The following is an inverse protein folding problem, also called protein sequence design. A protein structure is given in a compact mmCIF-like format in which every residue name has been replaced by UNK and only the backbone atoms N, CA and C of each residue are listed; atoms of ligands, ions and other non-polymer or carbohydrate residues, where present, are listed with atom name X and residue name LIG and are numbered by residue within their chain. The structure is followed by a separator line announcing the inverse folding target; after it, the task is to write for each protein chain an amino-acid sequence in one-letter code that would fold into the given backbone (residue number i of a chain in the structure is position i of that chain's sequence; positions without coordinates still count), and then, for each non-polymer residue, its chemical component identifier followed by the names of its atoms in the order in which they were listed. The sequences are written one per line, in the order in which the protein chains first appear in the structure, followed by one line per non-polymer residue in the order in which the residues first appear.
data_IF_305258435271
#
_entry.id   IF_305258435271
#
_cell.length_a   1.000
_cell.length_b   1.000
_cell.length_c   1.000
_cell.angle_alpha   90.00
_cell.angle_beta   90.00
_cell.angle_gamma   90.00
#
_symmetry.space_group_name_H-M   'P 1'
#
loop_
_entity.id
_entity.type
_entity.pdbx_description
1 polymer ?
#
# COMPACT_ATOMS: atom_id res chain seq x y z
N UNK A 1 -23.23 -18.10 16.73
CA UNK A 1 -24.61 -17.87 18.19
C UNK A 1 -26.21 -17.28 17.50
N UNK A 2 -27.14 -18.15 17.59
CA UNK A 2 -28.38 -17.99 16.80
C UNK A 2 -28.84 -17.69 18.52
N UNK A 3 -29.95 -16.60 18.38
CA UNK A 3 -31.24 -15.96 19.18
C UNK A 3 -32.03 -16.18 19.44
N UNK A 4 -32.99 -16.61 20.22
CA UNK A 4 -34.52 -16.89 20.36
C UNK A 4 -35.21 -15.70 19.39
N UNK A 5 -35.11 -14.79 19.45
CA UNK A 5 -35.40 -13.28 18.36
C UNK A 5 -35.17 -14.01 16.97
N UNK A 6 -34.41 -14.56 16.83
CA UNK A 6 -33.89 -15.23 15.09
C UNK A 6 -32.92 -14.36 14.51
N UNK A 7 -31.97 -13.54 15.61
CA UNK A 7 -30.78 -13.31 15.26
C UNK A 7 -29.76 -14.10 15.37
N UNK A 8 -28.93 -14.23 14.02
CA UNK A 8 -27.79 -15.20 14.16
C UNK A 8 -26.39 -13.78 13.90
N UNK A 9 -25.67 -14.31 14.95
CA UNK A 9 -24.07 -13.82 14.92
C UNK A 9 -22.86 -14.80 14.90
N UNK A 10 -22.72 -14.24 13.35
CA UNK A 10 -21.48 -15.04 12.73
C UNK A 10 -20.46 -14.56 12.55
N UNK A 11 -19.08 -14.83 13.06
CA UNK A 11 -17.73 -14.84 13.07
C UNK A 11 -16.74 -15.44 12.33
N UNK A 12 -16.49 -15.26 11.12
CA UNK A 12 -15.57 -16.05 10.12
C UNK A 12 -14.51 -15.74 9.17
N UNK A 13 -13.03 -15.58 10.33
CA UNK A 13 -11.72 -15.41 9.63
C UNK A 13 -11.55 -15.97 8.37
N UNK A 14 -10.98 -14.90 7.44
CA UNK A 14 -11.00 -15.47 6.02
C UNK A 14 -9.74 -14.44 5.67
N UNK A 15 -8.43 -14.89 5.15
CA UNK A 15 -7.94 -14.63 4.32
C UNK A 15 -7.83 -14.17 2.64
N UNK A 16 -7.95 -12.85 2.43
CA UNK A 16 -8.13 -12.59 0.94
C UNK A 16 -7.10 -11.96 0.00
N UNK A 17 -6.80 -12.21 -0.77
CA UNK A 17 -6.29 -11.20 -1.93
C UNK A 17 -6.59 -10.22 -2.67
N UNK A 18 -6.41 -8.68 -2.13
CA UNK A 18 -7.16 -7.89 -3.32
C UNK A 18 -6.09 -6.97 -4.13
N UNK A 19 -6.29 -6.49 -4.56
CA UNK A 19 -5.67 -5.40 -5.86
C UNK A 19 -5.81 -3.89 -5.05
N UNK A 20 -4.84 -3.28 -5.44
CA UNK A 20 -4.26 -1.93 -4.48
C UNK A 20 -3.73 -1.01 -5.63
N UNK A 21 -4.10 -0.20 -6.21
CA UNK A 21 -3.01 0.82 -7.16
C UNK A 21 -2.60 1.74 -6.32
N UNK A 22 -1.09 1.56 -6.16
CA UNK A 22 -0.40 2.31 -5.33
C UNK A 22 0.16 3.58 -6.02
N UNK A 23 0.38 4.68 -5.34
CA UNK A 23 0.73 6.08 -5.15
C UNK A 23 2.26 6.11 -5.14
N UNK A 24 3.85 6.28 -6.19
CA UNK A 24 4.82 5.75 -5.74
C UNK A 24 5.39 7.60 -5.79
N UNK A 25 4.59 8.34 -5.78
CA UNK A 25 5.57 9.82 -6.03
C UNK A 25 6.07 10.22 -4.76
N UNK A 26 6.18 10.05 -3.54
CA UNK A 26 6.33 10.08 -2.78
C UNK A 26 7.71 9.04 -2.04
N UNK A 27 7.63 7.96 -2.73
CA UNK A 27 8.56 6.66 -2.28
C UNK A 27 10.00 7.16 -2.05
N UNK A 28 10.29 6.73 -0.60
CA UNK A 28 9.84 5.51 0.40
C UNK A 28 9.11 6.24 1.49
N UNK A 29 8.21 7.44 1.55
CA UNK A 29 7.56 7.84 2.81
C UNK A 29 6.27 8.05 2.13
N UNK A 30 5.62 7.18 1.31
CA UNK A 30 4.37 7.29 1.08
C UNK A 30 3.17 6.61 2.08
N UNK A 31 2.09 6.90 1.53
CA UNK A 31 1.12 6.73 1.87
C UNK A 31 -0.05 6.31 0.99
N UNK A 32 -0.87 4.86 1.43
CA UNK A 32 -1.59 4.46 0.56
C UNK A 32 -3.03 4.09 1.43
N UNK A 33 -4.24 4.46 0.20
CA UNK A 33 -5.19 4.18 0.68
C UNK A 33 -5.88 2.99 -0.49
N UNK A 34 -5.77 1.57 0.15
CA UNK A 34 -6.32 0.52 -0.42
C UNK A 34 -7.98 0.07 -0.08
N UNK A 35 -8.87 -0.11 -0.95
CA UNK A 35 -10.29 -0.84 -1.15
C UNK A 35 -10.43 -1.73 -1.23
N UNK A 36 -11.27 -2.51 -0.37
CA UNK A 36 -11.99 -3.82 -0.23
C UNK A 36 -13.59 -3.22 0.06
N UNK A 37 -14.12 -4.23 -1.35
CA UNK A 37 -15.60 -3.98 -1.49
C UNK A 37 -16.15 -5.60 -0.99
N UNK A 38 -17.07 -5.62 -0.25
CA UNK A 38 -17.71 -6.71 0.69
C UNK A 38 -19.35 -6.49 0.11
N UNK A 39 -19.64 -7.71 -0.79
CA UNK A 39 -21.38 -7.21 -1.27
C UNK A 39 -22.09 -9.02 -1.37
N UNK A 40 -23.17 -8.59 -1.38
CA UNK A 40 -23.93 -9.82 -2.07
C UNK A 40 -23.49 -10.08 -3.93
N UNK A 41 -23.53 -11.33 -4.12
CA UNK A 41 -23.21 -11.77 -5.42
C UNK A 41 -24.51 -11.61 -6.30
N UNK A 42 -25.48 -12.27 -5.66
CA UNK A 42 -27.27 -12.64 -5.83
C UNK A 42 -28.40 -11.99 -5.55
N UNK A 43 -28.12 -11.56 -4.30
CA UNK A 43 -29.58 -10.82 -3.53
C UNK A 43 -28.99 -9.00 -3.80
N UNK A 44 -30.08 -8.63 -4.45
CA UNK A 44 -30.20 -7.42 -5.05
C UNK A 44 -30.62 -6.14 -3.38
N UNK A 45 -30.24 -5.23 -3.07
CA UNK A 45 -30.64 -4.26 -2.96
C UNK A 45 -31.90 -3.96 -1.98
N UNK A 46 -33.25 -4.79 -2.94
CA UNK A 46 -34.39 -4.39 -2.66
C UNK A 46 -34.47 -5.96 -1.47
N UNK A 47 -33.92 -6.83 -1.51
CA UNK A 47 -34.01 -8.15 -1.12
C UNK A 47 -32.89 -8.45 0.17
N UNK A 48 -31.94 -7.57 0.33
CA UNK A 48 -30.51 -7.92 1.40
C UNK A 48 -29.87 -6.14 1.64
N UNK A 49 -30.22 -5.93 2.76
CA UNK A 49 -29.64 -5.10 3.55
C UNK A 49 -28.52 -4.89 4.65
N UNK A 50 -27.09 -4.04 3.41
CA UNK A 50 -26.26 -4.07 4.66
C UNK A 50 -25.89 -2.75 5.33
N UNK A 51 -25.63 -3.17 6.78
CA UNK A 51 -25.61 -1.67 7.35
C UNK A 51 -24.10 -1.97 8.19
N UNK A 52 -23.46 -1.11 8.87
CA UNK A 52 -22.27 -1.02 9.32
C UNK A 52 -22.42 -0.10 10.60
N UNK A 53 -22.30 -1.10 11.52
CA UNK A 53 -21.95 0.11 13.46
C UNK A 53 -20.66 0.92 13.18
N UNK A 54 -19.72 0.30 12.31
CA UNK A 54 -18.19 1.28 13.15
C UNK A 54 -17.87 1.91 11.53
N UNK A 55 -17.77 2.85 11.45
CA UNK A 55 -17.70 3.82 9.87
C UNK A 55 -15.99 4.17 10.06
N UNK A 56 -15.24 4.15 11.24
CA UNK A 56 -14.50 4.51 11.13
C UNK A 56 -13.34 3.76 12.70
N UNK A 57 -12.27 3.24 12.43
CA UNK A 57 -11.38 2.63 13.54
C UNK A 57 -9.73 3.19 13.35
N UNK A 58 -9.09 3.93 14.26
CA UNK A 58 -7.95 4.49 14.55
C UNK A 58 -7.19 2.89 14.95
N UNK A 59 -6.14 2.64 14.33
CA UNK A 59 -5.17 1.80 14.88
C UNK A 59 -4.15 2.13 15.55
N UNK A 60 -4.16 3.51 16.86
CA UNK A 60 -3.16 3.89 17.47
C UNK A 60 -2.78 2.73 18.45
N UNK A 61 -1.59 1.50 18.07
CA UNK A 61 -0.73 0.76 18.66
C UNK A 61 -1.09 0.20 20.07
N UNK A 62 -2.34 0.25 20.36
CA UNK A 62 -2.22 -0.20 22.04
C UNK A 62 -3.47 -0.82 21.79
N UNK A 63 -3.75 -1.92 21.47
CA UNK A 63 -4.80 -2.73 22.09
C UNK A 63 -5.76 -3.29 20.68
N UNK A 64 -4.92 -3.73 19.30
CA UNK A 64 -5.35 -4.73 18.36
C UNK A 64 -4.33 -5.73 18.00
N UNK A 65 -4.75 -6.64 17.56
CA UNK A 65 -4.48 -7.77 17.64
C UNK A 65 -3.77 -8.24 16.25
N UNK A 66 -3.52 -6.83 15.66
CA UNK A 66 -2.83 -6.52 14.25
C UNK A 66 -1.09 -6.70 14.81
N UNK A 67 -0.49 -7.42 14.94
CA UNK A 67 0.61 -7.40 14.70
C UNK A 67 1.94 -6.91 13.36
N UNK A 68 1.31 -6.18 12.85
CA UNK A 68 1.61 -5.60 11.47
C UNK A 68 2.52 -6.35 10.57
N UNK A 69 3.10 -5.38 9.59
CA UNK A 69 4.00 -6.75 8.25
C UNK A 69 5.41 -5.61 8.70
N UNK A 70 6.63 -5.80 8.09
CA UNK A 70 8.13 -5.58 8.17
C UNK A 70 7.70 -4.19 6.80
N UNK A 71 7.00 -4.23 5.95
CA UNK A 71 7.08 -3.63 5.39
C UNK A 71 5.97 -2.24 5.28
N UNK A 72 4.56 -2.16 6.05
CA UNK A 72 3.01 -1.80 5.50
C UNK A 72 3.16 -1.29 7.08
N UNK A 73 2.89 -0.36 7.89
CA UNK A 73 1.75 -0.04 8.79
C UNK A 73 0.26 0.60 9.04
N UNK A 74 -0.71 -0.08 9.05
CA UNK A 74 -2.08 0.39 9.07
C UNK A 74 -2.65 1.40 10.15
N UNK A 75 -2.89 2.06 9.50
CA UNK A 75 -3.09 3.77 10.38
C UNK A 75 -4.61 3.35 10.32
N UNK A 76 -5.10 3.33 9.67
CA UNK A 76 -6.75 3.95 9.67
C UNK A 76 -7.11 2.73 8.68
N UNK A 77 -8.75 2.30 9.17
CA UNK A 77 -9.75 1.62 8.85
C UNK A 77 -11.04 2.73 8.80
N UNK A 78 -11.56 2.74 7.55
CA UNK A 78 -12.40 3.29 6.99
C UNK A 78 -13.88 2.50 6.59
N UNK A 79 -15.18 2.35 6.98
CA UNK A 79 -16.34 1.46 6.26
C UNK A 79 -16.94 2.59 6.09
N UNK A 80 -17.44 2.52 4.72
CA UNK A 80 -18.45 3.12 3.75
C UNK A 80 -19.74 2.14 2.97
N UNK A 81 -21.05 2.60 3.00
CA UNK A 81 -21.95 1.76 2.20
C UNK A 81 -21.58 2.22 1.20
N UNK A 82 -22.10 1.62 0.36
CA UNK A 82 -22.03 2.28 -1.33
C UNK A 82 -22.90 1.31 -2.16
N UNK A 83 -23.16 1.86 -3.60
CA UNK A 83 -24.15 0.86 -4.02
C UNK A 83 -23.96 0.75 -5.42
N UNK A 84 -24.09 -0.43 -6.45
CA UNK A 84 -22.96 -0.58 -7.14
C UNK A 84 -24.70 -1.04 -8.44
N UNK A 85 -24.38 -0.87 -9.56
CA UNK A 85 -25.25 -1.39 -10.18
C UNK A 85 -24.82 -2.14 -11.08
N UNK A 86 -25.32 -3.49 -11.65
CA UNK A 86 -24.84 -5.00 -12.90
C UNK A 86 -26.31 -5.03 -13.25
N UNK A 87 -25.95 -5.06 -14.71
CA UNK A 87 -27.52 -5.34 -15.12
C UNK A 87 -28.79 -4.54 -15.17
N UNK A 88 -29.09 -3.65 -14.48
CA UNK A 88 -29.99 -2.66 -14.36
C UNK A 88 -30.34 -3.14 -13.26
N UNK A 89 -29.41 -4.01 -12.54
CA UNK A 89 -30.00 -3.48 -10.70
C UNK A 89 -28.70 -3.26 -9.66
N UNK A 90 -29.98 -2.98 -8.82
CA UNK A 90 -29.28 -2.44 -7.55
C UNK A 90 -28.28 -3.05 -6.46
N UNK A 91 -27.18 -3.42 -6.17
CA UNK A 91 -26.48 -3.82 -5.49
C UNK A 91 -25.81 -3.30 -4.09
N UNK A 92 -26.00 -3.68 -2.86
CA UNK A 92 -25.10 -2.49 -1.62
C UNK A 92 -24.49 -3.54 -1.21
N UNK A 93 -23.34 -2.71 -1.00
CA UNK A 93 -21.99 -3.21 -0.32
C UNK A 93 -21.36 -2.73 0.66
N UNK A 94 -20.41 -2.93 1.35
CA UNK A 94 -19.94 -2.27 2.24
C UNK A 94 -18.05 -2.21 1.76
N UNK A 95 -17.82 -0.84 1.72
CA UNK A 95 -16.60 -0.77 1.14
C UNK A 95 -15.11 -0.21 2.36
N UNK A 96 -14.40 -0.89 2.42
CA UNK A 96 -13.60 -0.80 3.81
C UNK A 96 -12.29 -0.06 2.92
N UNK A 97 -12.30 1.17 3.43
CA UNK A 97 -10.37 1.99 3.20
C UNK A 97 -9.85 1.78 4.30
N UNK A 98 -8.70 1.26 3.72
CA UNK A 98 -7.22 0.83 4.55
C UNK A 98 -6.20 2.01 4.23
N UNK A 99 -5.83 2.54 4.99
CA UNK A 99 -5.14 3.28 4.74
C UNK A 99 -3.57 2.68 5.67
N UNK A 100 -2.47 2.34 4.50
CA UNK A 100 -1.43 1.86 4.76
C UNK A 100 0.02 3.07 4.90
N UNK A 101 1.00 3.32 5.54
CA UNK A 101 2.11 3.89 5.62
C UNK A 101 3.23 3.16 5.59
N UNK A 102 3.93 3.45 4.75
CA UNK A 102 5.50 2.37 3.87
C UNK A 102 6.24 2.83 5.47
N UNK A 103 7.14 1.43 5.66
CA UNK A 103 8.34 1.16 6.85
C UNK A 103 9.37 1.85 6.09
N UNK A 104 9.98 3.13 5.53
CA UNK A 104 10.80 3.91 5.16
C UNK A 104 12.07 3.30 4.85
N UNK A 105 12.52 2.46 6.40
CA UNK A 105 14.03 2.97 7.20
C UNK A 105 14.86 1.64 6.25
N UNK A 106 14.36 0.73 5.29
CA UNK A 106 15.13 -0.50 4.59
C UNK A 106 15.35 0.59 3.58
N UNK A 107 14.49 0.66 3.07
CA UNK A 107 14.55 2.13 1.65
C UNK A 107 15.56 2.74 1.48
N UNK A 108 15.87 3.53 3.17
CA UNK A 108 15.99 4.67 3.39
C UNK A 108 17.96 3.97 3.03
N UNK A 109 18.28 2.88 3.41
CA UNK A 109 19.40 2.24 4.11
C UNK A 109 19.93 1.56 2.38
N UNK A 110 19.02 0.77 1.87
CA UNK A 110 19.58 0.24 0.63
C UNK A 110 19.36 0.72 -0.37
N UNK A 111 18.88 1.89 -0.47
CA UNK A 111 18.31 2.65 -2.17
C UNK A 111 19.01 4.00 -1.51
N UNK A 112 18.49 4.69 -0.93
CA UNK A 112 19.17 6.01 -0.48
C UNK A 112 20.54 6.43 -0.25
N UNK A 113 20.99 6.04 0.76
CA UNK A 113 22.27 6.05 1.43
C UNK A 113 23.47 5.56 0.02
N UNK A 114 23.49 4.39 -0.27
CA UNK A 114 24.50 4.26 -1.44
C UNK A 114 24.00 4.73 -2.68
N UNK A 115 23.25 5.21 -3.35
CA UNK A 115 23.39 6.29 -4.50
C UNK A 115 23.62 7.49 -3.99
N UNK A 116 23.46 8.20 -2.43
CA UNK A 116 24.07 9.56 -2.24
C UNK A 116 25.42 9.69 -2.21
N UNK A 117 26.26 8.14 -1.87
CA UNK A 117 27.45 8.00 -1.63
C UNK A 117 28.41 7.92 -3.02
N UNK A 118 27.61 7.20 -4.24
CA UNK A 118 27.90 6.86 -5.06
C UNK A 118 28.19 8.34 -6.00
N UNK A 119 27.10 9.12 -6.21
CA UNK A 119 26.86 10.32 -6.28
C UNK A 119 27.88 11.48 -6.00
N UNK A 120 28.17 11.42 -4.67
CA UNK A 120 29.06 12.28 -4.14
C UNK A 120 30.30 12.35 -4.49
N UNK A 121 30.96 10.75 -4.66
CA UNK A 121 32.15 10.48 -5.25
C UNK A 121 32.04 10.85 -6.81
N UNK A 122 31.86 10.36 -7.44
CA UNK A 122 31.36 10.94 -8.81
C UNK A 122 31.86 12.61 -9.15
N UNK A 123 31.02 13.34 -8.34
CA UNK A 123 31.47 14.92 -8.10
C UNK A 123 32.82 15.11 -7.54
N UNK A 124 32.91 14.39 -6.19
CA UNK A 124 34.27 14.96 -5.95
C UNK A 124 35.45 13.96 -7.29
N UNK A 125 35.26 13.44 -7.56
CA UNK A 125 35.89 12.63 -8.31
C UNK A 125 36.16 13.35 -10.14
N UNK A 126 35.10 14.01 -10.22
CA UNK A 126 35.16 15.33 -11.75
C UNK A 126 36.07 16.25 -11.07
N UNK A 127 35.84 17.11 -9.99
CA UNK A 127 36.60 18.57 -9.39
C UNK A 127 37.98 17.98 -8.88
N UNK A 128 38.66 16.43 -8.60
CA UNK A 128 39.81 16.47 -8.07
C UNK A 128 40.88 16.08 -9.63
N UNK A 129 41.86 17.34 -9.12
CA UNK A 129 42.93 17.20 -10.20
C UNK A 129 43.58 16.11 -10.07
N UNK A 130 43.19 15.55 -11.59
CA UNK A 130 44.31 14.28 -11.88
C UNK A 130 45.49 14.43 -11.90
N UNK A 131 46.32 14.97 -11.41
CA UNK A 131 47.71 14.83 -10.63
C UNK A 131 48.12 13.76 -10.33
N UNK A 132 48.38 12.72 -11.54
CA UNK A 132 49.87 12.20 -11.76
C UNK A 132 50.13 11.57 -13.38
N UNK A 133 50.95 12.02 -13.95
CA UNK A 133 51.31 11.66 -15.24
C UNK A 133 51.03 10.40 -16.38
N UNK A 134 50.58 10.72 -17.32
CA UNK A 134 50.85 9.73 -18.30
C UNK A 134 49.67 10.48 -19.59
N UNK A 135 49.88 10.57 -20.86
CA UNK A 135 48.59 11.06 -21.61
C UNK A 135 47.52 10.06 -21.90
N UNK A 136 46.71 10.42 -21.53
CA UNK A 136 45.38 9.30 -21.80
C UNK A 136 45.22 9.55 -23.53
N UNK A 137 46.17 8.98 -23.80
CA UNK A 137 46.15 7.85 -25.58
C UNK A 137 44.20 7.14 -25.59
N UNK A 138 43.65 8.25 -26.05
CA UNK A 138 41.76 7.45 -26.56
C UNK A 138 42.99 6.41 -27.61
N UNK A 139 42.39 5.28 -27.21
CA UNK A 139 42.24 4.01 -28.21
C UNK A 139 41.69 4.23 -29.15
N UNK A 140 42.02 4.90 -30.13
CA UNK A 140 42.29 5.43 -31.66
C UNK A 140 41.18 3.70 -31.94
N UNK A 141 40.48 3.31 -32.75
CA UNK A 141 40.46 2.12 -32.86
C UNK A 141 41.26 1.89 -34.62
N UNK A 142 42.47 1.35 -34.51
CA UNK A 142 43.05 1.03 -35.31
C UNK A 142 42.61 -0.32 -36.12
N UNK A 143 42.12 0.16 -37.20
CA UNK A 143 41.73 -0.73 -38.54
C UNK A 143 41.31 0.05 -39.37
N UNK A 144 42.56 -0.33 -40.65
CA UNK A 144 42.14 -0.12 -42.30
C UNK A 144 41.79 1.25 -43.21
#
# INVERSE_FOLDING_TARGET
QVLADGTVFTTNPSVYDTWCRLNLNNFPFDHQECEINIGSWVYTANETQITTNQTEIRLDVAGTIYEGNSEWEVTRIRAEIKQSIDDGEHFREVWYFITLNRRASYYIYVLLVPTFIVTTLCIIGLFTPLDNFGNRSERVPENQ
#
